data_IF_264059645405
#
_entry.id   IF_264059645405
#
_cell.length_a   1.000
_cell.length_b   1.000
_cell.length_c   1.000
_cell.angle_alpha   90.00
_cell.angle_beta   90.00
_cell.angle_gamma   90.00
#
_symmetry.space_group_name_H-M   'P 1'
#
loop_
_entity.id
_entity.type
_entity.pdbx_description
1 polymer ?
#
# COMPACT_ATOMS: atom_id res chain seq x y z
N UNK A 1 -6.14 -14.13 7.88
CA UNK A 1 -7.01 -13.58 7.12
C UNK A 1 -6.65 -11.77 7.90
N UNK A 2 -5.85 -10.81 6.97
CA UNK A 2 -5.81 -9.27 7.70
C UNK A 2 -7.38 -8.50 7.42
N UNK A 3 -8.08 -8.20 8.27
CA UNK A 3 -9.38 -7.67 8.36
C UNK A 3 -8.58 -6.04 8.41
N UNK A 4 -8.35 -5.74 6.93
CA UNK A 4 -8.01 -4.26 6.81
C UNK A 4 -9.37 -3.57 7.03
N UNK A 5 -9.26 -2.52 8.55
CA UNK A 5 -10.31 -2.00 9.07
C UNK A 5 -10.48 -1.01 7.86
N UNK A 6 -11.80 -0.32 7.41
CA UNK A 6 -12.45 0.35 6.21
C UNK A 6 -11.79 1.96 6.74
N UNK A 7 -10.81 2.06 7.73
CA UNK A 7 -10.75 3.18 8.11
C UNK A 7 -9.46 3.63 8.68
N UNK A 8 -8.64 3.13 8.10
CA UNK A 8 -6.98 3.85 7.81
C UNK A 8 -7.21 4.93 7.38
N UNK A 9 -6.92 6.49 8.04
CA UNK A 9 -6.61 7.60 7.30
C UNK A 9 -5.09 7.69 7.57
N UNK A 10 -4.94 8.32 6.69
CA UNK A 10 -2.95 8.56 6.46
C UNK A 10 -2.26 9.09 7.33
N UNK A 11 -2.95 9.86 8.45
CA UNK A 11 -2.02 9.97 9.08
C UNK A 11 -1.94 8.54 10.08
N UNK A 12 -2.51 7.95 10.44
CA UNK A 12 -2.85 6.27 10.70
C UNK A 12 -1.35 5.41 10.18
N UNK A 13 -1.48 5.68 8.77
CA UNK A 13 -0.95 4.68 7.75
C UNK A 13 1.19 5.56 8.38
N UNK A 14 1.00 6.80 8.24
CA UNK A 14 2.10 6.99 8.29
C UNK A 14 2.93 6.61 9.84
N UNK A 15 2.02 6.72 10.86
CA UNK A 15 2.87 6.62 12.21
C UNK A 15 2.77 5.10 12.53
N UNK A 16 2.42 4.25 11.59
CA UNK A 16 2.66 2.72 11.48
C UNK A 16 3.82 2.36 10.98
N UNK A 17 4.43 3.26 9.70
CA UNK A 17 5.05 3.10 9.03
C UNK A 17 6.59 4.00 10.43
N UNK A 18 6.46 5.03 10.74
CA UNK A 18 6.91 5.60 11.86
C UNK A 18 7.46 4.50 12.64
N UNK A 19 6.39 3.64 13.21
CA UNK A 19 7.04 2.55 14.37
C UNK A 19 7.54 1.16 13.58
N UNK A 20 7.42 1.05 12.34
CA UNK A 20 8.08 0.08 11.78
C UNK A 20 9.31 0.35 12.07
N UNK A 21 9.59 1.62 11.31
CA UNK A 21 11.64 2.18 11.05
C UNK A 21 11.64 2.32 12.09
N UNK A 22 11.25 2.88 13.45
CA UNK A 22 11.74 2.47 14.79
C UNK A 22 12.20 1.16 14.92
N UNK A 23 11.33 0.34 15.13
CA UNK A 23 12.03 -0.82 15.12
C UNK A 23 12.81 -1.54 14.39
N UNK A 24 13.24 -1.09 13.11
CA UNK A 24 14.23 -2.21 12.08
C UNK A 24 15.21 -0.51 12.44
N UNK A 25 15.18 0.43 12.80
CA UNK A 25 16.73 1.53 12.78
C UNK A 25 16.17 2.01 13.82
N UNK A 26 16.31 2.11 15.13
CA UNK A 26 16.01 2.58 16.53
C UNK A 26 17.09 4.02 16.68
N UNK A 27 17.75 4.12 15.79
CA UNK A 27 18.56 5.51 15.55
C UNK A 27 17.64 6.20 14.57
N UNK A 28 17.05 5.84 13.97
CA UNK A 28 16.54 6.79 12.84
C UNK A 28 14.94 7.26 13.64
N UNK A 29 14.95 8.57 14.13
CA UNK A 29 13.94 9.52 14.54
C UNK A 29 13.48 9.91 13.88
N UNK A 30 13.44 10.35 12.18
CA UNK A 30 12.87 10.95 11.13
C UNK A 30 11.48 10.13 11.41
N UNK A 31 10.28 11.17 10.98
CA UNK A 31 9.08 10.95 10.90
C UNK A 31 8.76 10.77 8.87
N UNK A 32 7.74 10.33 9.22
CA UNK A 32 7.53 9.52 7.39
C UNK A 32 6.55 11.30 7.33
N UNK A 33 7.43 11.40 6.08
CA UNK A 33 6.65 13.30 5.34
C UNK A 33 5.49 12.70 4.58
N UNK A 34 6.14 12.20 3.47
CA UNK A 34 4.83 11.12 2.02
C UNK A 34 5.42 10.28 2.16
N UNK A 35 4.09 9.01 1.43
CA UNK A 35 3.99 7.82 1.34
C UNK A 35 3.65 7.93 -0.20
N UNK A 36 4.38 6.73 -0.82
CA UNK A 36 4.08 6.83 -2.34
C UNK A 36 3.57 4.51 -2.62
N UNK A 37 2.33 4.62 -3.24
CA UNK A 37 2.26 3.70 -3.62
C UNK A 37 2.57 3.38 -4.63
N UNK A 38 3.06 2.13 -5.08
CA UNK A 38 2.96 1.57 -5.81
C UNK A 38 1.88 0.78 -6.61
N UNK A 39 1.18 1.74 -7.50
CA UNK A 39 0.20 0.93 -7.93
C UNK A 39 0.06 -0.04 -9.28
N UNK A 40 -0.63 -1.16 -8.89
CA UNK A 40 -0.63 -2.00 -10.13
C UNK A 40 -2.13 -1.44 -10.83
N UNK A 41 -1.93 -1.64 -12.61
CA UNK A 41 -2.86 -2.02 -13.48
C UNK A 41 -2.51 -3.20 -14.32
N UNK A 42 -3.57 -3.36 -15.13
CA UNK A 42 -3.60 -4.35 -15.85
C UNK A 42 -4.02 -3.80 -17.48
N UNK A 43 -3.20 -4.20 -18.18
CA UNK A 43 -3.92 -3.64 -19.70
C UNK A 43 -4.60 -4.70 -19.95
N UNK A 44 -5.43 -4.27 -21.43
CA UNK A 44 -6.10 -5.22 -22.36
C UNK A 44 -5.40 -6.88 -22.50
N UNK A 45 -4.45 -7.11 -22.38
CA UNK A 45 -3.52 -7.91 -22.16
C UNK A 45 -3.19 -9.03 -21.35
N UNK A 46 -3.13 -8.72 -20.18
CA UNK A 46 -3.43 -8.93 -18.45
C UNK A 46 -2.07 -8.94 -18.07
N UNK A 47 -0.99 -7.76 -18.56
CA UNK A 47 0.36 -7.72 -17.94
C UNK A 47 -0.29 -6.85 -17.36
N UNK A 48 0.67 -6.86 -16.12
CA UNK A 48 0.58 -5.78 -14.79
C UNK A 48 1.55 -4.74 -14.77
N UNK A 49 1.30 -3.55 -14.83
CA UNK A 49 1.93 -2.44 -14.78
C UNK A 49 1.94 -1.44 -13.41
N UNK A 50 2.72 -0.96 -12.97
CA UNK A 50 3.24 0.15 -12.04
C UNK A 50 2.86 1.59 -12.42
N UNK A 51 1.98 2.04 -11.92
CA UNK A 51 2.45 3.68 -11.62
C UNK A 51 2.55 3.59 -10.05
N UNK A 52 3.09 4.94 -10.17
CA UNK A 52 3.42 5.52 -8.52
C UNK A 52 2.56 6.71 -8.41
N UNK A 53 1.98 6.70 -6.85
CA UNK A 53 0.58 7.37 -6.74
C UNK A 53 1.15 7.82 -5.44
N UNK A 54 1.34 9.14 -5.03
CA UNK A 54 1.74 9.44 -4.07
C UNK A 54 0.15 9.94 -2.99
N UNK A 55 0.34 9.74 -1.63
CA UNK A 55 -1.02 9.43 -1.01
C UNK A 55 -0.59 10.92 -0.29
N UNK A 56 -1.82 12.07 -0.90
CA UNK A 56 -2.06 13.03 0.09
C UNK A 56 -2.95 12.78 1.25
N UNK A 57 -3.98 12.63 0.67
CA UNK A 57 -5.05 12.28 1.57
C UNK A 57 -5.62 10.88 2.31
N UNK A 58 -6.60 10.83 2.78
CA UNK A 58 -7.32 9.74 3.43
C UNK A 58 -8.32 9.18 2.35
N UNK A 59 -8.29 9.70 0.83
CA UNK A 59 -9.22 8.88 -0.31
C UNK A 59 -8.32 7.85 -0.41
N UNK A 60 -7.04 9.25 -0.90
CA UNK A 60 -5.87 7.90 -1.47
C UNK A 60 -5.72 6.89 -0.89
N UNK A 61 -5.84 6.78 0.47
CA UNK A 61 -5.46 5.40 1.28
C UNK A 61 -6.59 4.54 0.63
N UNK A 62 -7.79 5.22 0.64
CA UNK A 62 -9.13 3.99 0.74
C UNK A 62 -8.92 4.02 -0.93
N UNK A 63 -7.99 4.76 -1.49
CA UNK A 63 -8.56 3.88 -2.76
C UNK A 63 -7.23 2.81 -3.00
N UNK A 64 -5.72 3.00 -2.61
CA UNK A 64 -4.83 2.15 -2.38
C UNK A 64 -5.27 0.77 -1.63
N UNK A 65 -6.22 0.89 -0.61
CA UNK A 65 -6.87 -0.25 -0.53
C UNK A 65 -7.70 -1.18 -1.32
N UNK A 66 -8.75 -0.29 -2.10
CA UNK A 66 -9.89 -0.52 -2.65
C UNK A 66 -8.72 -2.00 -3.84
N UNK A 67 -7.75 -1.02 -4.87
CA UNK A 67 -6.92 -1.78 -5.53
C UNK A 67 -6.31 -2.03 -4.95
N UNK A 68 -5.51 -2.76 -4.04
CA UNK A 68 -5.20 -3.82 -3.11
C UNK A 68 -6.30 -5.03 -2.89
N UNK A 69 -7.32 -4.90 -2.41
CA UNK A 69 -8.50 -6.30 -2.15
C UNK A 69 -8.84 -6.17 -3.58
N UNK A 70 -9.05 -5.50 -4.81
CA UNK A 70 -9.18 -5.95 -5.95
C UNK A 70 -7.64 -7.23 -7.05
N UNK A 71 -6.72 -6.67 -6.48
CA UNK A 71 -6.09 -7.61 -6.81
C UNK A 71 -5.80 -8.73 -6.06
N UNK A 72 -6.05 -8.93 -4.78
CA UNK A 72 -5.98 -9.89 -3.92
C UNK A 72 -7.43 -10.87 -3.89
N UNK A 73 -8.23 -10.29 -4.87
CA UNK A 73 -9.59 -11.43 -5.04
C UNK A 73 -9.26 -11.94 -6.40
N UNK A 74 -7.82 -11.53 -7.36
CA UNK A 74 -7.63 -12.39 -8.40
C UNK A 74 -6.75 -14.00 -7.62
N UNK A 75 -7.28 -15.16 -8.64
CA UNK A 75 -6.93 -15.89 -8.39
C UNK A 75 -4.61 -15.44 -7.84
N UNK A 76 -4.36 -16.53 -6.87
CA UNK A 76 -2.74 -16.21 -6.82
C UNK A 76 -2.10 -16.54 -8.01
N UNK A 77 -0.90 -15.96 -8.47
CA UNK A 77 -0.02 -16.29 -9.31
C UNK A 77 0.38 -17.21 -9.31
N UNK A 78 -0.15 -18.45 -9.77
CA UNK A 78 0.50 -19.50 -10.28
C UNK A 78 2.20 -19.42 -10.24
N UNK A 79 2.80 -19.45 -9.47
CA UNK A 79 4.36 -19.40 -10.22
C UNK A 79 4.76 -21.05 -10.70
N UNK A 80 4.63 -21.28 -11.56
CA UNK A 80 5.08 -22.72 -12.28
C UNK A 80 6.43 -23.03 -11.55
N UNK A 81 6.95 -24.20 -10.83
CA UNK A 81 8.11 -24.08 -10.39
C UNK A 81 9.22 -24.67 -11.57
#
# INVERSE_FOLDING_TARGET
MFRIGIDVTLSRLKGQLDQINRQFNYKDTRRVDSVEYRCPSTDSVGSVRFSRMKLMNDDDVRTMFSIFCYYNTREPIKLDA
#
